data_IF_745439261967
#
_entry.id   IF_745439261967
#
_cell.length_a   1.000
_cell.length_b   1.000
_cell.length_c   1.000
_cell.angle_alpha   90.00
_cell.angle_beta   90.00
_cell.angle_gamma   90.00
#
_symmetry.space_group_name_H-M   'P 1'
#
loop_
_entity.id
_entity.type
_entity.pdbx_description
1 polymer ?
#
# COMPACT_ATOMS: atom_id res chain seq x y z
N UNK A 1 23.92 -0.72 9.58
CA UNK A 1 23.63 -0.14 8.49
C UNK A 1 22.42 -0.43 8.19
N UNK A 2 21.54 0.42 7.11
CA UNK A 2 20.34 0.53 6.55
C UNK A 2 20.50 0.66 5.67
N UNK A 3 19.95 -0.49 4.97
CA UNK A 3 19.99 -0.47 3.74
C UNK A 3 19.21 0.15 2.65
N UNK A 4 18.46 0.37 1.91
CA UNK A 4 16.91 0.83 0.91
C UNK A 4 16.93 0.04 -0.56
N UNK A 5 16.26 -0.33 -0.48
CA UNK A 5 15.73 -1.54 -1.30
C UNK A 5 14.22 -0.45 -2.28
N UNK A 6 14.76 0.06 -3.79
CA UNK A 6 13.89 0.68 -4.20
C UNK A 6 13.47 -0.27 -5.62
N UNK A 7 12.04 -0.05 -5.45
CA UNK A 7 11.25 -1.18 -6.65
C UNK A 7 10.22 -0.07 -7.13
N UNK A 8 10.28 0.39 -8.43
CA UNK A 8 9.75 0.73 -9.38
C UNK A 8 8.22 0.49 -9.65
N UNK A 9 7.19 0.41 -9.20
CA UNK A 9 6.25 0.20 -9.29
C UNK A 9 4.95 0.25 -10.83
N UNK A 10 4.68 -1.00 -11.50
CA UNK A 10 3.86 -0.55 -12.33
C UNK A 10 2.52 -1.04 -12.03
N UNK A 11 1.79 -0.48 -11.87
CA UNK A 11 0.15 -0.66 -11.21
C UNK A 11 -0.56 -1.57 -11.88
N UNK A 12 -1.34 -2.65 -11.23
CA UNK A 12 -1.45 -3.97 -11.73
C UNK A 12 -0.78 -4.93 -12.49
N UNK A 13 0.17 -4.67 -12.27
CA UNK A 13 1.18 -5.84 -12.80
C UNK A 13 1.34 -6.78 -11.67
N UNK A 14 0.55 -8.05 -12.48
CA UNK A 14 0.91 -8.94 -11.77
C UNK A 14 2.95 -9.41 -12.01
N UNK A 15 3.68 -9.26 -12.88
CA UNK A 15 4.87 -8.98 -12.78
C UNK A 15 5.42 -8.50 -11.99
N UNK A 16 5.40 -7.02 -11.90
CA UNK A 16 5.29 -6.34 -10.49
C UNK A 16 5.36 -7.02 -9.25
N UNK A 17 3.94 -7.71 -9.02
CA UNK A 17 3.51 -8.21 -7.82
C UNK A 17 4.61 -9.27 -7.08
N UNK A 18 4.81 -10.13 -8.35
CA UNK A 18 5.42 -10.93 -8.11
C UNK A 18 6.85 -10.69 -7.35
N UNK A 19 7.30 -9.53 -8.48
CA UNK A 19 8.88 -9.39 -7.68
C UNK A 19 8.51 -8.42 -6.65
N UNK A 20 7.92 -7.64 -6.06
CA UNK A 20 7.68 -7.03 -4.88
C UNK A 20 7.81 -8.17 -3.88
N UNK A 21 6.93 -9.34 -3.96
CA UNK A 21 6.80 -10.70 -3.07
C UNK A 21 8.23 -10.84 -2.67
N UNK A 22 8.68 -11.07 -3.89
CA UNK A 22 9.91 -12.14 -3.98
C UNK A 22 10.58 -11.21 -2.80
N UNK A 23 11.30 -9.94 -3.20
CA UNK A 23 12.23 -9.19 -2.91
C UNK A 23 11.76 -9.18 -0.95
N UNK A 24 10.63 -8.66 -0.36
CA UNK A 24 10.13 -8.43 0.67
C UNK A 24 10.53 -9.71 1.15
N UNK A 25 9.90 -10.81 0.98
CA UNK A 25 9.99 -12.72 1.52
C UNK A 25 11.80 -12.69 1.70
N UNK A 26 12.99 -12.06 0.81
CA UNK A 26 13.86 -12.38 0.74
C UNK A 26 14.75 -11.26 1.71
N UNK A 27 14.46 -10.15 1.30
CA UNK A 27 15.05 -9.01 2.27
C UNK A 27 14.89 -9.35 3.49
N UNK A 28 13.80 -9.71 3.92
CA UNK A 28 12.99 -9.68 5.30
C UNK A 28 13.45 -8.16 6.25
N UNK A 29 12.45 -7.34 5.60
CA UNK A 29 12.99 -5.82 6.12
C UNK A 29 11.91 -5.66 7.07
N UNK A 30 12.49 -4.34 7.76
CA UNK A 30 11.80 -4.09 8.62
C UNK A 30 10.97 -3.08 8.84
N UNK A 31 10.68 -2.35 7.45
CA UNK A 31 10.07 -1.37 6.97
C UNK A 31 9.76 -1.42 5.81
N UNK A 32 8.42 -1.66 4.85
CA UNK A 32 8.13 -1.76 3.94
C UNK A 32 7.30 -0.26 3.70
N UNK A 33 7.80 0.76 2.56
CA UNK A 33 7.18 1.70 2.65
C UNK A 33 6.51 1.80 0.65
N UNK A 34 5.03 2.28 1.01
CA UNK A 34 4.29 1.88 -0.35
C UNK A 34 3.90 3.25 -1.22
N UNK A 35 3.44 3.30 -2.01
CA UNK A 35 2.98 4.58 -2.80
C UNK A 35 1.64 4.48 -2.29
N UNK A 36 1.04 5.07 -1.49
CA UNK A 36 -0.24 5.51 -0.82
C UNK A 36 -0.76 6.49 -0.10
N UNK A 37 -1.95 6.85 -0.04
CA UNK A 37 -2.30 7.66 0.96
C UNK A 37 -2.27 7.63 2.50
N UNK A 38 -0.99 9.32 3.08
CA UNK A 38 -0.27 8.30 4.67
C UNK A 38 -1.46 8.63 5.47
N UNK A 39 -3.05 9.43 5.25
CA UNK A 39 -3.68 9.51 5.82
C UNK A 39 -4.24 8.09 6.55
N UNK A 40 -4.01 7.30 5.46
CA UNK A 40 -4.76 5.92 6.07
C UNK A 40 -4.01 4.81 6.47
N UNK A 41 -2.99 5.48 7.14
CA UNK A 41 -1.69 4.84 7.98
C UNK A 41 -2.26 4.17 9.22
N UNK A 42 -3.09 4.94 9.96
CA UNK A 42 -3.92 4.52 11.27
C UNK A 42 -4.67 3.40 10.57
N UNK A 43 -4.87 2.84 9.74
CA UNK A 43 -6.11 1.91 9.50
C UNK A 43 -5.74 0.68 9.08
N UNK A 44 -4.29 1.12 8.68
CA UNK A 44 -3.48 0.18 7.24
C UNK A 44 -3.89 -2.08 7.44
N UNK A 45 -3.58 -1.47 8.80
CA UNK A 45 -4.56 -3.14 9.37
C UNK A 45 -6.04 -3.62 8.85
N UNK A 46 -6.55 -2.53 8.28
CA UNK A 46 -8.27 -3.04 8.33
C UNK A 46 -7.90 -3.49 6.81
N UNK A 47 -6.93 -3.54 5.59
CA UNK A 47 -6.89 -3.51 4.35
C UNK A 47 -6.71 -5.35 4.23
N UNK A 48 -6.17 -6.02 5.51
CA UNK A 48 -5.82 -7.03 5.53
C UNK A 48 -6.70 -8.17 5.99
N UNK A 49 -8.11 -7.44 6.52
CA UNK A 49 -9.43 -7.88 7.14
C UNK A 49 -10.02 -8.83 5.69
N UNK A 50 -9.70 -9.97 5.58
CA UNK A 50 -10.35 -11.18 4.58
C UNK A 50 -11.23 -10.47 3.29
N UNK A 51 -11.34 -9.31 3.32
CA UNK A 51 -11.85 -8.38 1.91
C UNK A 51 -11.90 -9.37 0.55
N UNK A 52 -12.76 -9.55 -0.45
CA UNK A 52 -13.08 -10.17 -1.89
C UNK A 52 -12.63 -9.39 -2.43
N UNK A 53 -11.49 -8.92 -3.48
CA UNK A 53 -10.85 -8.15 -4.44
C UNK A 53 -11.58 -8.11 -5.50
N UNK A 54 -11.48 -7.22 -6.19
CA UNK A 54 -10.83 -6.13 -6.03
C UNK A 54 -11.51 -5.32 -5.02
N UNK A 55 -10.78 -4.13 -4.56
CA UNK A 55 -11.36 -3.26 -3.34
C UNK A 55 -10.76 -1.55 -3.74
N UNK A 56 -11.46 -1.28 -2.99
CA UNK A 56 -10.64 0.42 -2.97
C UNK A 56 -10.36 1.07 -1.97
N UNK A 57 -9.70 2.10 -1.58
CA UNK A 57 -9.88 3.23 -0.65
C UNK A 57 -10.32 4.52 -1.30
N UNK A 58 -11.65 4.51 -0.38
CA UNK A 58 -11.85 6.06 -0.78
C UNK A 58 -12.11 6.86 0.08
N UNK A 59 -11.28 7.80 0.00
CA UNK A 59 -11.29 9.01 1.12
C UNK A 59 -12.06 10.11 0.38
N UNK A 60 -12.88 10.98 1.33
CA UNK A 60 -13.26 12.18 0.97
C UNK A 60 -13.10 13.17 2.31
N UNK A 61 -12.49 14.61 2.44
CA UNK A 61 -12.80 15.36 2.60
C UNK A 61 -14.01 16.80 2.19
N UNK A 62 -14.78 17.19 3.38
CA UNK A 62 -15.97 17.67 3.24
C UNK A 62 -16.19 18.81 3.99
N UNK A 63 -16.16 20.65 3.59
CA UNK A 63 -16.24 21.06 4.83
C UNK A 63 -16.55 22.57 3.92
N UNK A 64 -16.36 23.69 4.08
CA UNK A 64 -16.96 24.98 3.89
C UNK A 64 -15.66 25.11 2.52
N UNK A 65 -16.41 25.05 1.68
CA UNK A 65 -15.42 25.20 0.49
C UNK A 65 -14.66 24.30 0.44
N UNK A 66 -14.53 23.40 0.61
CA UNK A 66 -13.90 22.45 0.33
C UNK A 66 -14.79 20.53 -0.16
N UNK A 67 -14.30 20.12 -1.30
CA UNK A 67 -14.90 19.02 -1.52
C UNK A 67 -13.43 18.59 -2.66
N UNK A 68 -13.16 17.07 -1.83
CA UNK A 68 -12.19 16.43 -2.35
C UNK A 68 -12.62 14.87 -1.91
N UNK A 69 -12.03 14.25 -2.96
CA UNK A 69 -12.27 12.69 -3.18
C UNK A 69 -11.03 12.05 -3.76
N UNK A 70 -10.68 10.72 -3.56
CA UNK A 70 -9.51 10.09 -3.79
C UNK A 70 -9.96 8.84 -3.72
N UNK A 71 -9.74 7.57 -4.94
CA UNK A 71 -9.51 6.39 -5.30
C UNK A 71 -8.34 5.67 -5.25
N UNK A 72 -8.33 4.73 -4.03
CA UNK A 72 -6.90 4.11 -4.20
C UNK A 72 -7.36 2.51 -4.65
N UNK A 73 -7.56 1.94 -5.63
CA UNK A 73 -8.32 0.58 -6.42
C UNK A 73 -7.21 -0.18 -6.30
N UNK A 74 -7.51 -1.76 -5.22
CA UNK A 74 -6.25 -2.67 -5.65
C UNK A 74 -7.18 -4.19 -6.17
N UNK A 75 -6.01 -4.52 -6.91
CA UNK A 75 -6.92 -5.94 -6.87
C UNK A 75 -5.75 -7.40 -6.62
N UNK A 76 -5.92 -8.50 -6.84
CA UNK A 76 -5.34 -9.52 -6.08
C UNK A 76 -3.77 -9.12 -6.28
N UNK A 77 -3.54 -8.99 -7.40
CA UNK A 77 -1.92 -9.02 -7.97
C UNK A 77 -1.65 -7.37 -8.22
N UNK A 78 -2.12 -6.28 -7.69
CA UNK A 78 -1.37 -5.01 -6.94
C UNK A 78 -0.39 -4.90 -6.61
N UNK A 79 0.55 -4.57 -6.77
CA UNK A 79 2.05 -4.30 -6.29
C UNK A 79 2.12 -4.21 -4.39
N UNK A 80 1.07 -2.93 -4.92
CA UNK A 80 1.13 -2.19 -3.49
C UNK A 80 0.26 -3.34 -2.13
N UNK A 81 -0.77 -3.94 -2.47
CA UNK A 81 -1.78 -4.39 -2.01
C UNK A 81 -0.48 -5.72 -1.65
N UNK A 82 -0.20 -6.38 -2.32
CA UNK A 82 0.45 -7.72 -2.24
C UNK A 82 1.87 -7.12 -1.50
N UNK A 83 2.51 -5.67 -1.38
CA UNK A 83 3.24 -5.32 -0.45
C UNK A 83 3.11 -4.96 0.82
N UNK A 84 1.99 -4.78 0.79
CA UNK A 84 1.21 -4.66 2.97
C UNK A 84 1.11 -6.09 3.33
N UNK A 85 0.57 -7.73 2.48
CA UNK A 85 0.24 -8.14 2.62
C UNK A 85 1.57 -9.21 2.76
N UNK A 86 2.92 -8.87 2.00
CA UNK A 86 3.59 -9.66 2.26
C UNK A 86 4.80 -9.26 3.29
N UNK A 87 4.65 -7.42 3.15
CA UNK A 87 5.08 -6.74 4.78
C UNK A 87 4.60 -7.98 6.04
N UNK A 88 3.08 -8.24 6.15
CA UNK A 88 2.65 -8.46 7.51
C UNK A 88 3.26 -10.09 7.43
N UNK A 89 3.44 -11.07 6.71
CA UNK A 89 4.02 -11.99 6.58
C UNK A 89 5.44 -12.37 7.05
N UNK A 90 5.98 -11.25 6.80
CA UNK A 90 7.41 -11.08 7.87
C UNK A 90 7.92 -10.22 8.97
N UNK A 91 6.44 -9.96 9.29
CA UNK A 91 6.48 -8.99 10.22
C UNK A 91 7.18 -7.82 10.66
N UNK A 92 6.77 -7.21 8.95
CA UNK A 92 7.48 -6.00 8.71
C UNK A 92 6.09 -4.77 9.10
N UNK A 93 6.53 -3.58 9.32
CA UNK A 93 5.57 -2.61 9.11
C UNK A 93 5.62 -1.62 8.04
N UNK A 94 4.16 -2.19 7.23
CA UNK A 94 3.92 -1.58 6.17
C UNK A 94 3.42 0.06 6.27
N UNK A 95 3.64 0.93 5.50
CA UNK A 95 3.34 2.47 5.71
C UNK A 95 3.41 2.90 4.35
N UNK A 96 1.94 3.49 4.19
CA UNK A 96 2.04 4.56 3.12
C UNK A 96 2.58 6.14 3.28
N UNK A 97 3.24 6.23 1.91
CA UNK A 97 3.97 7.50 2.19
C UNK A 97 3.87 8.60 1.27
N UNK A 98 3.20 8.38 0.64
CA UNK A 98 2.49 9.53 -0.43
C UNK A 98 1.53 10.52 0.14
N UNK A 99 1.14 11.51 -0.48
CA UNK A 99 0.48 12.75 0.25
C UNK A 99 -0.94 12.35 0.97
N UNK A 100 -1.71 13.17 1.77
CA UNK A 100 -2.39 12.72 2.18
C UNK A 100 -3.64 13.15 1.19
N UNK A 101 -4.83 12.19 1.04
CA UNK A 101 -6.02 11.87 -0.13
C UNK A 101 -6.58 13.47 -0.15
N UNK A 102 -6.72 14.12 1.39
CA UNK A 102 -7.13 15.49 0.95
C UNK A 102 -6.25 16.84 0.94
N UNK A 103 -5.03 16.63 0.40
CA UNK A 103 -3.98 17.57 -0.15
C UNK A 103 -3.87 17.73 -1.45
#
# INVERSE_FOLDING_TARGET
MARLHVIGVRHHSPACARLVAHVIRKVRPRFVLVEGPSDMNGRIDELVLGHELPIAIFSYAHGPGIHRASWAPFCGYSPEWIAVAAAREVQAEALFIDLPAWD
#
